data_IF_733461808053
#
_entry.id   IF_733461808053
#
_cell.length_a   1.000
_cell.length_b   1.000
_cell.length_c   1.000
_cell.angle_alpha   90.00
_cell.angle_beta   90.00
_cell.angle_gamma   90.00
#
_symmetry.space_group_name_H-M   'P 1'
#
loop_
_entity.id
_entity.type
_entity.pdbx_description
1 polymer ?
#
# COMPACT_ATOMS: atom_id res chain seq x y z
N UNK A 1 -7.08 -7.53 -7.18
CA UNK A 1 -7.04 -8.62 -8.17
C UNK A 1 -6.32 -9.74 -7.76
N UNK A 2 -6.26 -10.78 -7.66
CA UNK A 2 -5.65 -11.82 -7.83
C UNK A 2 -4.39 -12.00 -8.52
N UNK A 3 -3.01 -12.02 -8.06
CA UNK A 3 -2.01 -12.19 -9.04
C UNK A 3 -1.97 -13.07 -10.62
N UNK A 4 -2.17 -12.94 -11.38
CA UNK A 4 -2.30 -14.25 -12.27
C UNK A 4 -1.41 -15.33 -11.95
N UNK A 5 -0.24 -14.97 -11.28
CA UNK A 5 0.71 -16.06 -11.81
C UNK A 5 0.81 -17.01 -10.57
N UNK A 6 0.24 -16.66 -9.60
CA UNK A 6 0.79 -17.40 -8.26
C UNK A 6 -0.95 -17.09 -7.59
N UNK A 7 -1.74 -16.82 -7.74
CA UNK A 7 -3.38 -16.82 -7.09
C UNK A 7 -3.24 -16.19 -5.68
N UNK A 8 -2.33 -14.99 -5.53
CA UNK A 8 -2.50 -14.39 -4.23
C UNK A 8 -2.92 -12.90 -4.06
N UNK A 9 -3.52 -12.34 -3.66
CA UNK A 9 -3.46 -11.15 -2.94
C UNK A 9 -2.14 -10.38 -2.69
N UNK A 10 -2.00 -9.13 -3.51
CA UNK A 10 -0.58 -8.50 -2.57
C UNK A 10 -1.63 -6.48 -2.45
N UNK A 11 -0.96 -6.27 -1.85
CA UNK A 11 -1.17 -4.97 -1.47
C UNK A 11 -0.01 -4.04 -1.68
N UNK A 12 -0.63 -3.04 -2.71
CA UNK A 12 -0.14 -2.37 -3.37
C UNK A 12 -0.24 -0.74 -2.79
N UNK A 13 -0.71 -0.27 -2.17
CA UNK A 13 -0.99 1.00 -1.64
C UNK A 13 -1.50 0.89 -0.50
N UNK A 14 -1.64 1.98 -0.02
CA UNK A 14 -2.28 2.37 1.57
C UNK A 14 -3.50 3.74 0.99
N UNK A 15 -4.16 3.57 1.64
CA UNK A 15 -5.44 4.72 1.01
C UNK A 15 -4.43 5.70 1.97
N UNK A 16 -4.79 6.82 1.13
CA UNK A 16 -3.84 7.97 1.28
C UNK A 16 -4.91 9.12 1.75
N UNK A 17 -4.97 10.30 0.65
CA UNK A 17 -6.03 11.16 0.70
C UNK A 17 -6.63 11.29 -1.14
N UNK A 18 -7.65 11.91 -1.16
CA UNK A 18 -8.09 12.65 -2.41
C UNK A 18 -8.47 14.03 -2.09
N UNK A 19 -8.59 14.65 -3.30
CA UNK A 19 -9.09 15.92 -3.18
C UNK A 19 -10.95 15.84 -3.02
N UNK A 20 -11.03 15.47 -2.28
CA UNK A 20 -12.37 14.89 -2.15
C UNK A 20 -12.96 13.65 -2.44
N UNK A 21 -14.27 13.46 -1.91
CA UNK A 21 -14.41 12.13 -2.40
C UNK A 21 -15.38 12.36 -3.45
N UNK A 22 -15.57 11.23 -4.14
CA UNK A 22 -16.84 11.26 -5.32
C UNK A 22 -16.52 12.50 -6.51
N UNK A 23 -15.57 13.83 -6.99
CA UNK A 23 -15.63 14.48 -7.45
C UNK A 23 -15.12 14.07 -8.70
N UNK A 24 -16.13 14.68 -9.53
CA UNK A 24 -16.05 14.55 -11.05
C UNK A 24 -14.65 15.12 -11.79
N UNK A 25 -14.05 14.00 -12.80
CA UNK A 25 -12.36 14.07 -12.90
C UNK A 25 -11.07 14.51 -12.38
N UNK A 26 -11.72 13.30 -10.72
CA UNK A 26 -10.65 13.62 -9.76
C UNK A 26 -10.02 11.95 -9.58
N UNK A 27 -9.42 11.56 -8.35
CA UNK A 27 -8.48 10.13 -8.68
C UNK A 27 -8.59 10.41 -7.14
N UNK A 28 -8.27 9.20 -6.33
CA UNK A 28 -8.09 8.79 -5.27
C UNK A 28 -6.42 8.40 -4.98
N UNK A 29 -5.77 9.22 -4.34
CA UNK A 29 -4.52 8.83 -4.20
C UNK A 29 -4.10 8.06 -3.12
N UNK A 30 -3.10 6.62 -3.68
CA UNK A 30 -2.54 5.71 -2.71
C UNK A 30 -1.15 5.52 -2.23
N UNK A 31 -0.49 5.65 -1.12
CA UNK A 31 0.40 5.66 -0.90
C UNK A 31 1.20 3.85 -1.30
N UNK A 32 2.10 3.94 -1.98
CA UNK A 32 2.93 2.96 -2.42
C UNK A 32 3.76 2.12 -1.57
N UNK A 33 3.65 0.95 -1.88
CA UNK A 33 4.05 -0.05 -0.36
C UNK A 33 5.15 -1.17 -0.68
N UNK A 34 5.72 -1.15 -2.18
CA UNK A 34 6.77 -2.22 -2.23
C UNK A 34 7.61 -0.98 -1.84
N UNK A 35 8.17 -0.47 -1.86
CA UNK A 35 9.51 0.33 -1.34
C UNK A 35 9.84 0.43 0.38
N UNK A 36 8.88 0.04 0.88
CA UNK A 36 8.63 -0.10 2.45
C UNK A 36 9.55 -1.08 3.27
N UNK A 37 9.53 -2.17 2.25
CA UNK A 37 9.79 -4.02 2.76
C UNK A 37 10.93 -3.80 3.89
N UNK A 38 12.20 -2.79 3.42
CA UNK A 38 13.04 -2.63 4.13
C UNK A 38 12.69 -2.01 5.70
N UNK A 39 12.03 -0.84 5.26
CA UNK A 39 12.10 0.00 6.54
C UNK A 39 10.94 -1.00 7.76
N UNK A 40 9.78 -2.01 7.37
CA UNK A 40 9.11 -2.63 8.37
C UNK A 40 9.88 -3.90 8.63
N UNK A 41 11.12 -4.40 8.22
CA UNK A 41 11.82 -5.34 8.85
C UNK A 41 12.01 -4.65 10.14
N UNK A 42 12.94 -3.73 9.29
CA UNK A 42 13.77 -2.92 10.76
C UNK A 42 12.97 -2.85 11.83
N UNK A 43 11.76 -2.06 11.49
CA UNK A 43 10.65 -1.90 12.51
C UNK A 43 10.34 -3.12 13.66
N UNK A 44 9.81 -4.00 12.98
CA UNK A 44 9.77 -5.59 13.54
C UNK A 44 10.97 -5.73 13.99
N UNK A 45 12.23 -6.07 14.14
CA UNK A 45 13.30 -6.36 14.40
C UNK A 45 13.89 -5.20 15.81
N UNK A 46 13.43 -4.21 15.74
CA UNK A 46 13.44 -3.18 16.89
C UNK A 46 12.87 -3.58 18.02
N UNK A 47 11.55 -3.82 17.68
CA UNK A 47 10.10 -3.99 18.62
C UNK A 47 10.42 -5.18 19.20
N UNK A 48 11.19 -6.38 18.72
CA UNK A 48 11.51 -7.99 19.33
C UNK A 48 12.10 -8.01 20.05
N UNK A 49 12.78 -7.29 20.67
CA UNK A 49 13.88 -6.58 21.74
C UNK A 49 13.56 -6.38 23.19
#
# INVERSE_FOLDING_TARGET
>A
MKSPFNNRWYQMGIVSWGEGCDRDGKYGFYTHVFRLKKWIQKVIDQSGS
#
